data_IF_197775677523
#
_entry.id   IF_197775677523
#
_cell.length_a   1.000
_cell.length_b   1.000
_cell.length_c   1.000
_cell.angle_alpha   90.00
_cell.angle_beta   90.00
_cell.angle_gamma   90.00
#
_symmetry.space_group_name_H-M   'P 1'
#
loop_
_entity.id
_entity.type
_entity.pdbx_description
1 polymer ?
#
# COMPACT_ATOMS: atom_id res chain seq x y z
N UNK A 1 88.92 -17.96 48.86
CA UNK A 1 88.67 -18.57 49.92
C UNK A 1 86.65 -18.56 50.07
N UNK A 2 86.43 -19.90 49.79
CA UNK A 2 85.75 -20.55 51.04
C UNK A 2 84.43 -20.68 50.54
N UNK A 3 83.86 -21.31 50.08
CA UNK A 3 82.64 -21.99 50.17
C UNK A 3 81.21 -21.25 50.88
N UNK A 4 79.43 -22.25 50.57
CA UNK A 4 79.50 -23.34 50.52
C UNK A 4 78.20 -23.23 50.35
N UNK A 5 77.33 -24.32 49.46
CA UNK A 5 76.56 -25.19 49.87
C UNK A 5 75.20 -24.77 50.40
N UNK A 6 73.99 -25.23 50.48
CA UNK A 6 73.56 -26.11 49.66
C UNK A 6 71.86 -25.75 50.01
N UNK A 7 71.25 -26.66 49.02
CA UNK A 7 70.19 -27.25 48.81
C UNK A 7 68.77 -27.02 49.90
N UNK A 8 67.50 -26.95 49.78
CA UNK A 8 66.74 -28.62 49.28
C UNK A 8 65.74 -28.11 49.26
N UNK A 9 65.10 -28.95 48.60
CA UNK A 9 64.01 -29.37 47.45
C UNK A 9 63.15 -29.40 49.09
N UNK A 10 61.92 -28.94 48.24
CA UNK A 10 60.85 -29.59 49.17
C UNK A 10 59.42 -29.08 48.02
N UNK A 11 58.44 -30.16 47.17
CA UNK A 11 57.91 -30.57 47.20
C UNK A 11 56.49 -30.33 46.57
N UNK A 12 56.41 -31.08 45.43
CA UNK A 12 54.86 -30.57 44.76
C UNK A 12 53.96 -31.78 45.38
N UNK A 13 52.77 -31.35 46.21
CA UNK A 13 51.77 -31.82 46.05
C UNK A 13 50.84 -31.01 46.33
N UNK A 14 50.80 -30.10 46.36
CA UNK A 14 49.92 -28.86 46.72
C UNK A 14 49.08 -28.24 45.03
N UNK A 15 49.74 -28.39 43.80
CA UNK A 15 49.55 -28.18 42.76
C UNK A 15 48.36 -28.42 41.94
N UNK A 16 48.07 -29.60 42.22
CA UNK A 16 47.10 -30.78 41.16
C UNK A 16 45.32 -30.00 41.54
N UNK A 17 45.39 -29.96 42.93
CA UNK A 17 44.34 -29.01 42.92
C UNK A 17 43.74 -27.41 42.27
N UNK A 18 44.73 -27.10 42.17
CA UNK A 18 44.73 -25.80 42.09
C UNK A 18 44.49 -25.91 40.20
N UNK A 19 45.50 -26.86 39.69
CA UNK A 19 45.14 -27.03 38.14
C UNK A 19 43.93 -27.48 38.13
N UNK A 20 43.09 -28.35 39.03
CA UNK A 20 41.98 -29.14 37.89
C UNK A 20 41.44 -27.79 38.67
N UNK A 21 41.22 -27.15 39.45
CA UNK A 21 40.40 -25.95 39.64
C UNK A 21 40.16 -25.14 38.78
N UNK A 22 41.16 -24.76 38.02
CA UNK A 22 41.47 -23.71 36.88
C UNK A 22 40.98 -24.40 35.59
N UNK A 23 41.40 -25.48 35.49
CA UNK A 23 40.65 -26.79 33.80
C UNK A 23 39.13 -26.23 34.48
N UNK A 24 38.52 -26.69 35.37
CA UNK A 24 36.98 -26.72 35.69
C UNK A 24 36.29 -25.45 35.57
N UNK A 25 37.55 -24.44 35.62
CA UNK A 25 36.27 -22.84 35.65
C UNK A 25 37.05 -22.96 33.88
N UNK A 26 37.84 -23.24 33.51
CA UNK A 26 37.40 -22.78 31.78
C UNK A 26 36.67 -23.43 31.06
N UNK A 27 36.80 -24.89 31.41
CA UNK A 27 35.53 -25.75 30.84
C UNK A 27 34.02 -24.78 31.58
N UNK A 28 33.89 -24.58 32.20
CA UNK A 28 32.51 -23.75 33.04
C UNK A 28 32.38 -22.70 31.86
N UNK A 29 33.23 -21.74 31.68
CA UNK A 29 33.30 -20.32 31.27
C UNK A 29 33.26 -20.93 29.99
N UNK A 30 34.00 -21.95 28.95
CA UNK A 30 33.44 -21.81 27.51
C UNK A 30 32.20 -22.91 27.43
N UNK A 31 31.83 -23.59 28.09
CA UNK A 31 30.34 -24.21 28.26
C UNK A 31 29.10 -22.70 27.87
N UNK A 32 29.41 -21.98 29.15
CA UNK A 32 28.70 -20.50 29.03
C UNK A 32 28.28 -19.72 27.75
N UNK A 33 29.92 -19.27 27.15
CA UNK A 33 30.26 -18.99 26.29
C UNK A 33 29.56 -19.58 24.74
N UNK A 34 29.66 -20.73 24.68
CA UNK A 34 28.90 -21.26 23.51
C UNK A 34 27.40 -21.66 23.57
N UNK A 35 26.82 -21.09 25.01
CA UNK A 35 25.23 -21.06 24.98
C UNK A 35 24.55 -19.68 24.71
N UNK A 36 25.54 -18.75 25.34
CA UNK A 36 24.52 -17.61 24.97
C UNK A 36 25.30 -16.88 23.47
N UNK A 37 26.38 -17.50 22.63
CA UNK A 37 26.23 -17.44 21.23
C UNK A 37 25.23 -17.98 20.49
N UNK A 38 24.88 -19.56 20.72
CA UNK A 38 23.81 -20.05 20.15
C UNK A 38 22.34 -19.14 20.10
N UNK A 39 21.84 -18.69 21.46
CA UNK A 39 20.97 -17.98 21.50
C UNK A 39 20.83 -16.36 20.86
N UNK A 40 21.96 -15.80 20.25
CA UNK A 40 22.51 -14.58 19.96
C UNK A 40 21.95 -14.84 18.19
N UNK A 41 22.63 -15.95 17.77
CA UNK A 41 22.28 -16.58 16.49
C UNK A 41 20.48 -16.47 15.94
N UNK A 42 20.05 -17.22 17.20
CA UNK A 42 18.59 -17.50 17.27
C UNK A 42 17.38 -16.32 16.90
N UNK A 43 18.33 -15.19 17.94
CA UNK A 43 17.71 -13.77 18.06
C UNK A 43 17.60 -13.12 17.21
N UNK A 44 18.50 -13.08 16.20
CA UNK A 44 19.48 -11.99 14.96
C UNK A 44 18.43 -12.91 14.03
N UNK A 45 18.07 -14.17 13.61
CA UNK A 45 17.72 -14.60 12.55
C UNK A 45 16.05 -14.80 12.69
N UNK A 46 15.52 -14.51 13.82
CA UNK A 46 14.15 -14.23 14.45
C UNK A 46 13.83 -12.88 14.12
N UNK A 47 14.63 -11.86 14.34
CA UNK A 47 14.38 -10.38 14.37
C UNK A 47 14.28 -10.03 13.03
N UNK A 48 15.38 -10.07 12.14
CA UNK A 48 15.41 -9.81 11.14
C UNK A 48 14.36 -10.78 9.95
N UNK A 49 13.84 -11.58 10.13
CA UNK A 49 12.44 -12.56 8.88
C UNK A 49 11.31 -11.77 9.82
N UNK A 50 11.29 -11.78 11.02
CA UNK A 50 9.74 -11.03 11.50
C UNK A 50 9.40 -9.75 11.46
N UNK A 51 10.13 -9.00 11.40
CA UNK A 51 9.95 -7.86 11.76
C UNK A 51 9.82 -6.78 10.17
N UNK A 52 10.87 -7.30 9.09
CA UNK A 52 10.92 -6.79 7.56
C UNK A 52 9.83 -7.08 7.10
N UNK A 53 9.35 -8.84 7.22
CA UNK A 53 8.36 -9.03 5.96
C UNK A 53 6.91 -9.02 7.02
N UNK A 54 7.07 -8.42 8.24
CA UNK A 54 5.52 -8.34 8.52
C UNK A 54 5.30 -6.54 8.21
N UNK A 55 6.54 -5.81 8.32
CA UNK A 55 6.59 -4.40 8.24
C UNK A 55 6.01 -3.93 6.56
N UNK A 56 6.86 -4.70 5.89
CA UNK A 56 6.85 -5.05 3.91
C UNK A 56 5.26 -5.44 3.78
N UNK A 57 4.89 -6.21 4.35
CA UNK A 57 3.67 -6.65 4.08
C UNK A 57 2.68 -5.78 4.45
N UNK A 58 3.01 -5.29 5.26
CA UNK A 58 1.46 -4.03 6.27
C UNK A 58 2.12 -2.91 5.45
N UNK A 59 3.02 -2.46 4.55
CA UNK A 59 3.24 -1.24 3.56
C UNK A 59 2.45 -1.56 2.35
N UNK A 60 2.48 -2.86 1.92
CA UNK A 60 2.07 -3.28 0.89
C UNK A 60 0.56 -3.37 0.12
N UNK A 61 0.14 -3.64 1.62
CA UNK A 61 -1.64 -3.77 1.95
C UNK A 61 -1.48 -2.61 1.67
N UNK A 62 -1.25 -1.45 2.51
CA UNK A 62 -1.82 0.01 2.53
C UNK A 62 -1.31 1.20 1.46
N UNK A 63 -0.61 0.36 0.34
CA UNK A 63 -0.64 1.07 -0.55
C UNK A 63 -1.07 0.71 -1.99
N UNK A 64 -2.51 0.80 -2.13
CA UNK A 64 -3.17 0.67 -3.21
C UNK A 64 -2.37 2.17 -3.96
N UNK A 65 -1.90 1.54 -5.43
CA UNK A 65 -1.10 3.02 -6.03
C UNK A 65 -2.72 3.31 -6.91
N UNK A 66 -3.49 4.22 -6.83
CA UNK A 66 -4.41 4.38 -7.56
C UNK A 66 -4.04 4.97 -8.91
N UNK A 67 -5.13 4.26 -9.50
CA UNK A 67 -5.41 4.15 -11.44
C UNK A 67 -6.05 5.33 -11.51
N UNK A 68 -5.60 6.03 -11.71
CA UNK A 68 -6.47 7.29 -12.82
C UNK A 68 -6.44 7.24 -14.16
N UNK A 69 -7.72 7.31 -14.89
CA UNK A 69 -8.05 6.88 -15.94
C UNK A 69 -8.42 8.29 -16.74
N UNK A 70 -7.99 9.04 -17.19
CA UNK A 70 -9.22 10.33 -18.31
C UNK A 70 -10.12 10.19 -19.18
N UNK A 71 -10.88 10.41 -19.34
CA UNK A 71 -11.87 10.29 -20.50
C UNK A 71 -11.68 11.43 -21.14
N UNK A 72 -12.52 11.15 -22.75
CA UNK A 72 -12.43 12.57 -23.52
C UNK A 72 -13.24 13.58 -23.13
N UNK A 73 -13.40 14.76 -23.29
CA UNK A 73 -13.96 15.73 -22.62
C UNK A 73 -15.40 15.09 -23.64
N UNK A 74 -16.60 15.84 -22.77
CA UNK A 74 -18.13 15.93 -23.49
C UNK A 74 -18.83 17.12 -23.71
N UNK A 75 -18.97 17.75 -24.72
CA UNK A 75 -20.12 18.39 -25.07
C UNK A 75 -21.50 17.93 -25.28
N UNK A 76 -22.41 18.48 -24.61
CA UNK A 76 -23.47 17.89 -24.26
C UNK A 76 -24.62 19.27 -24.13
N UNK A 77 -25.72 19.04 -25.13
CA UNK A 77 -26.88 19.98 -24.44
C UNK A 77 -27.51 19.86 -22.93
N UNK A 78 -28.12 20.14 -22.92
CA UNK A 78 -28.63 20.10 -20.92
C UNK A 78 -30.45 20.16 -21.45
N UNK A 79 -31.08 19.76 -20.56
CA UNK A 79 -32.32 20.39 -20.54
C UNK A 79 -32.75 21.69 -20.73
N UNK A 80 -33.63 22.27 -21.03
CA UNK A 80 -33.82 23.25 -21.29
C UNK A 80 -34.67 23.71 -19.52
N UNK A 81 -34.25 25.11 -18.82
CA UNK A 81 -34.16 25.43 -17.93
C UNK A 81 -35.99 26.19 -17.76
N UNK A 82 -36.12 26.54 -16.82
CA UNK A 82 -37.21 27.41 -16.15
C UNK A 82 -38.10 28.08 -17.65
N UNK A 83 -37.04 28.95 -17.83
CA UNK A 83 -36.97 29.61 -18.72
C UNK A 83 -37.08 29.48 -20.51
N UNK A 84 -36.65 28.19 -20.49
CA UNK A 84 -36.65 27.44 -21.76
C UNK A 84 -35.47 28.01 -22.36
N UNK A 85 -34.39 28.54 -21.94
CA UNK A 85 -33.30 28.36 -22.55
C UNK A 85 -32.72 27.56 -22.52
N UNK A 86 -31.66 27.32 -23.87
CA UNK A 86 -30.47 26.22 -24.35
C UNK A 86 -29.56 26.41 -23.65
N UNK A 87 -28.61 25.70 -22.82
CA UNK A 87 -27.35 25.49 -22.18
C UNK A 87 -26.57 24.29 -22.75
N UNK A 88 -25.63 24.34 -22.55
CA UNK A 88 -23.99 23.68 -23.11
C UNK A 88 -23.31 23.49 -22.09
N UNK A 89 -23.51 21.99 -21.61
CA UNK A 89 -22.27 21.39 -20.67
C UNK A 89 -21.16 21.07 -21.58
N UNK A 90 -19.85 21.64 -21.17
CA UNK A 90 -18.83 21.15 -21.69
C UNK A 90 -18.17 20.77 -20.49
N UNK A 91 -17.96 19.48 -20.39
CA UNK A 91 -17.32 17.99 -19.19
C UNK A 91 -16.22 17.61 -19.45
N UNK A 92 -14.90 17.19 -18.45
CA UNK A 92 -13.81 16.65 -18.71
C UNK A 92 -14.11 16.09 -17.54
N UNK A 93 -13.31 14.73 -17.41
CA UNK A 93 -13.35 13.77 -16.39
C UNK A 93 -12.26 12.72 -16.32
N UNK A 94 -11.90 12.83 -14.74
CA UNK A 94 -10.73 11.35 -14.82
C UNK A 94 -11.51 10.60 -13.80
N UNK A 95 -11.96 9.24 -14.14
CA UNK A 95 -11.85 8.23 -13.25
C UNK A 95 -10.53 7.51 -12.40
N UNK A 96 -10.87 7.32 -11.31
CA UNK A 96 -10.35 6.42 -10.68
C UNK A 96 -10.27 5.22 -10.10
N UNK A 97 -9.90 4.36 -10.63
CA UNK A 97 -10.28 2.85 -10.67
C UNK A 97 -9.56 2.08 -9.60
N UNK A 98 -10.01 1.46 -9.16
CA UNK A 98 -10.25 0.09 -7.99
C UNK A 98 -8.36 -0.64 -8.43
N UNK A 99 -8.22 -1.42 -9.78
CA UNK A 99 -7.78 -2.55 -10.38
C UNK A 99 -7.45 -1.93 -11.36
N UNK A 100 -6.36 -2.50 -12.38
CA UNK A 100 -6.11 -2.44 -13.89
C UNK A 100 -7.13 -3.51 -14.58
N UNK A 101 -7.57 -4.10 -14.36
CA UNK A 101 -9.16 -5.01 -14.69
C UNK A 101 -10.08 -3.81 -15.01
N UNK A 102 -10.11 -3.14 -14.03
CA UNK A 102 -11.27 -2.14 -14.50
C UNK A 102 -10.96 -1.14 -15.42
N UNK A 103 -9.74 -1.10 -16.13
CA UNK A 103 -9.10 0.43 -16.87
C UNK A 103 -9.23 -0.69 -17.98
N UNK A 104 -8.74 -2.09 -17.94
CA UNK A 104 -8.73 -2.70 -19.78
C UNK A 104 -10.29 -2.63 -19.96
N UNK A 105 -11.31 -2.89 -19.03
CA UNK A 105 -12.66 -3.17 -19.31
C UNK A 105 -13.01 -1.65 -19.70
N UNK A 106 -12.96 -0.61 -18.95
CA UNK A 106 -13.00 1.08 -19.39
C UNK A 106 -13.05 1.34 -20.83
N UNK A 107 -11.17 0.92 -21.42
CA UNK A 107 -11.27 0.77 -22.63
C UNK A 107 -11.83 -0.27 -23.74
N UNK A 108 -12.60 -1.05 -23.19
CA UNK A 108 -12.69 -2.13 -24.52
C UNK A 108 -14.40 -1.67 -24.48
N UNK A 109 -15.15 -1.14 -23.17
CA UNK A 109 -16.44 -0.90 -23.69
C UNK A 109 -16.54 0.59 -23.64
N UNK A 110 -15.19 1.69 -23.96
CA UNK A 110 -15.53 2.77 -23.60
C UNK A 110 -16.90 3.15 -24.99
N UNK A 111 -16.87 3.23 -26.03
CA UNK A 111 -18.06 3.72 -26.57
C UNK A 111 -19.47 3.52 -26.09
N UNK A 112 -19.64 2.52 -25.06
CA UNK A 112 -21.03 2.14 -24.47
C UNK A 112 -20.89 3.11 -23.22
N UNK A 113 -19.80 2.83 -22.13
CA UNK A 113 -19.39 4.22 -21.30
C UNK A 113 -19.90 5.46 -21.53
N UNK A 114 -19.67 6.19 -23.31
CA UNK A 114 -19.53 6.96 -23.16
C UNK A 114 -20.76 7.71 -23.94
N UNK A 115 -21.34 6.64 -24.10
CA UNK A 115 -22.92 6.54 -24.67
C UNK A 115 -24.12 7.12 -23.55
N UNK A 116 -23.56 6.19 -22.32
CA UNK A 116 -24.07 6.05 -21.17
C UNK A 116 -24.38 7.63 -20.50
N UNK A 117 -22.74 7.86 -20.44
CA UNK A 117 -22.28 9.45 -20.22
C UNK A 117 -23.04 10.63 -20.36
N UNK A 118 -23.51 10.80 -21.70
CA UNK A 118 -23.93 11.49 -23.04
C UNK A 118 -25.59 11.32 -22.55
N UNK A 119 -25.98 10.53 -22.49
CA UNK A 119 -27.41 10.26 -22.25
C UNK A 119 -27.65 11.11 -20.43
N UNK A 120 -26.67 10.54 -19.54
CA UNK A 120 -27.14 11.06 -18.13
C UNK A 120 -26.82 12.71 -18.04
N UNK A 121 -25.83 13.01 -18.84
CA UNK A 121 -25.55 14.69 -18.78
C UNK A 121 -26.53 15.49 -19.49
N UNK A 122 -27.32 14.85 -20.67
CA UNK A 122 -28.35 15.48 -21.11
C UNK A 122 -29.65 15.65 -20.39
N UNK A 123 -29.51 14.85 -19.69
CA UNK A 123 -30.74 15.28 -18.56
C UNK A 123 -30.81 15.93 -17.22
N UNK A 124 -29.54 16.31 -17.57
CA UNK A 124 -29.39 17.55 -16.19
C UNK A 124 -30.09 19.23 -16.58
N UNK A 125 -30.16 19.86 -15.53
CA UNK A 125 -30.11 21.10 -15.97
C UNK A 125 -29.42 21.87 -15.07
N UNK A 126 -29.37 23.40 -15.95
CA UNK A 126 -27.93 24.62 -15.88
C UNK A 126 -28.30 24.59 -14.29
N UNK A 127 -29.53 25.13 -13.68
CA UNK A 127 -30.00 25.39 -12.33
C UNK A 127 -29.52 24.46 -11.10
N UNK A 128 -29.68 23.46 -12.04
CA UNK A 128 -29.04 21.75 -10.82
C UNK A 128 -27.39 22.18 -10.50
N UNK A 129 -26.74 22.05 -12.20
CA UNK A 129 -25.58 21.77 -12.05
C UNK A 129 -25.00 23.31 -11.97
N UNK A 130 -25.53 24.30 -11.58
CA UNK A 130 -24.44 25.64 -10.87
C UNK A 130 -23.97 25.53 -9.36
N UNK A 131 -24.95 24.66 -8.87
CA UNK A 131 -24.59 24.75 -7.74
C UNK A 131 -23.75 23.75 -7.30
N UNK A 132 -23.21 23.65 -5.76
CA UNK A 132 -22.17 22.42 -5.36
C UNK A 132 -22.91 20.85 -4.94
N UNK A 133 -23.89 21.34 -4.83
CA UNK A 133 -25.02 20.05 -4.11
C UNK A 133 -25.20 19.32 -5.30
N UNK A 134 -25.51 20.28 -6.83
CA UNK A 134 -25.60 19.31 -7.88
C UNK A 134 -24.64 18.53 -8.75
N UNK A 135 -23.56 19.55 -8.45
CA UNK A 135 -22.45 18.62 -8.81
C UNK A 135 -22.31 17.18 -7.89
N UNK A 136 -22.02 17.23 -7.19
CA UNK A 136 -22.14 16.41 -5.85
C UNK A 136 -23.04 15.17 -6.47
N UNK A 137 -24.10 15.20 -6.82
CA UNK A 137 -24.99 14.62 -7.07
C UNK A 137 -24.90 14.08 -8.46
N UNK A 138 -24.72 14.73 -9.56
CA UNK A 138 -23.75 13.90 -10.50
C UNK A 138 -22.33 13.29 -10.96
N UNK A 139 -21.59 13.50 -9.55
CA UNK A 139 -20.73 12.21 -9.27
C UNK A 139 -21.27 11.49 -9.28
N UNK A 140 -22.02 11.59 -7.98
CA UNK A 140 -22.44 10.10 -7.56
C UNK A 140 -23.75 9.24 -8.84
N UNK A 141 -24.32 10.00 -9.42
CA UNK A 141 -25.42 9.63 -10.96
C UNK A 141 -23.87 8.71 -11.63
N UNK A 142 -22.66 9.64 -12.20
CA UNK A 142 -21.90 9.23 -12.83
C UNK A 142 -20.99 7.86 -12.55
N UNK A 143 -20.80 7.93 -10.98
CA UNK A 143 -20.73 6.19 -9.91
C UNK A 143 -21.40 5.27 -10.16
N UNK A 144 -22.85 5.59 -10.01
CA UNK A 144 -23.76 4.72 -10.75
C UNK A 144 -23.71 4.34 -12.20
N UNK A 145 -23.94 4.68 -12.65
CA UNK A 145 -23.81 4.38 -14.29
C UNK A 145 -22.84 4.10 -14.37
N UNK A 146 -21.85 4.03 -14.38
CA UNK A 146 -20.37 2.99 -14.65
C UNK A 146 -20.23 1.71 -13.72
N UNK A 147 -20.59 1.87 -12.59
CA UNK A 147 -21.12 0.73 -11.83
C UNK A 147 -22.29 -0.43 -12.27
N UNK A 148 -22.83 0.11 -13.28
CA UNK A 148 -24.16 -0.39 -14.18
C UNK A 148 -23.13 -1.57 -15.00
N UNK A 149 -23.98 -3.17 -14.87
CA UNK A 149 -23.26 -3.61 -15.91
C UNK A 149 -23.24 -3.22 -17.41
N UNK A 150 -22.20 -3.67 -18.20
CA UNK A 150 -21.99 -3.73 -19.48
C UNK A 150 -22.20 -4.51 -19.91
N UNK A 151 -21.80 -4.59 -21.15
CA UNK A 151 -22.78 -5.95 -21.98
C UNK A 151 -21.91 -6.95 -21.89
N UNK A 152 -22.31 -7.66 -21.61
CA UNK A 152 -21.62 -9.14 -21.03
C UNK A 152 -21.39 -9.58 -19.67
N UNK A 153 -22.18 -8.59 -18.39
CA UNK A 153 -22.16 -8.58 -17.71
C UNK A 153 -20.86 -8.49 -16.34
N UNK A 154 -19.97 -7.75 -17.09
CA UNK A 154 -19.07 -6.91 -16.88
C UNK A 154 -19.46 -5.92 -15.97
N UNK A 155 -18.59 -5.70 -14.78
CA UNK A 155 -18.58 -3.85 -14.05
C UNK A 155 -17.32 -3.57 -13.71
N UNK A 156 -17.54 -1.98 -14.41
CA UNK A 156 -16.01 -1.58 -13.84
C UNK A 156 -16.19 -0.76 -12.47
N UNK A 157 -14.98 -0.90 -11.71
CA UNK A 157 -14.88 -0.56 -10.08
C UNK A 157 -14.69 0.82 -10.47
N UNK A 158 -15.06 1.75 -10.05
CA UNK A 158 -14.88 3.14 -10.26
C UNK A 158 -15.14 3.46 -8.63
N UNK A 159 -13.66 3.71 -7.97
CA UNK A 159 -13.67 4.32 -6.52
C UNK A 159 -14.02 5.46 -6.40
N UNK A 160 -13.79 7.27 -7.37
CA UNK A 160 -14.05 8.44 -7.34
C UNK A 160 -13.88 8.68 -8.94
N UNK A 161 -15.04 9.90 -8.79
CA UNK A 161 -15.15 10.57 -10.18
C UNK A 161 -14.95 12.40 -9.90
N UNK A 162 -13.71 12.27 -10.79
CA UNK A 162 -13.24 13.43 -10.64
C UNK A 162 -13.68 14.96 -12.01
N UNK A 163 -13.68 16.00 -11.80
CA UNK A 163 -14.02 16.73 -13.02
C UNK A 163 -12.68 17.88 -13.00
N UNK A 164 -12.13 17.43 -13.94
CA UNK A 164 -11.08 18.10 -14.50
C UNK A 164 -11.25 19.62 -15.49
N UNK A 165 -12.37 19.63 -16.13
CA UNK A 165 -12.81 20.39 -16.44
C UNK A 165 -14.47 20.47 -16.57
N UNK A 166 -15.30 21.52 -16.30
CA UNK A 166 -16.68 22.11 -15.60
C UNK A 166 -17.05 23.52 -16.26
N UNK A 167 -17.56 23.55 -17.76
CA UNK A 167 -17.98 24.45 -18.41
C UNK A 167 -19.43 24.77 -18.37
N UNK A 168 -20.23 25.48 -17.84
CA UNK A 168 -21.61 25.30 -18.08
C UNK A 168 -21.84 27.03 -19.21
N UNK A 169 -22.42 27.03 -20.14
CA UNK A 169 -22.97 28.10 -21.17
C UNK A 169 -24.06 28.14 -22.04
#
# INVERSE_FOLDING_TARGET
MSKKNLDTTQSGKKSKGRIALTVLAFVFASACFGYTWTELESLKNNVKKGTIEQEIEEIEETFEIPIYTPLDTFTVSLKPGVDGTEHVLYVGLTLRLKDPRSQELLKRFLPEIRSRLVMLFSQQTMEELSTREGKQQLVHQVEKELASPLSGKQTVKVTDVLFNIFILR
#
